data_IF_689752931344
#
_entry.id   IF_689752931344
#
_cell.length_a   1.000
_cell.length_b   1.000
_cell.length_c   1.000
_cell.angle_alpha   90.00
_cell.angle_beta   90.00
_cell.angle_gamma   90.00
#
_symmetry.space_group_name_H-M   'P 1'
#
loop_
_entity.id
_entity.type
_entity.pdbx_description
1 polymer ?
#
# COMPACT_ATOMS: atom_id res chain seq x y z
N UNK A 1 7.59 9.84 11.91
CA UNK A 1 6.45 10.59 12.74
C UNK A 1 5.25 9.51 12.50
N UNK A 2 4.87 9.10 11.09
CA UNK A 2 4.06 7.78 10.33
C UNK A 2 4.75 6.59 11.12
N UNK A 3 5.91 6.31 11.67
CA UNK A 3 6.80 4.90 11.14
C UNK A 3 6.53 4.73 13.23
N UNK A 4 6.23 5.85 14.00
CA UNK A 4 6.29 5.55 15.43
C UNK A 4 5.17 5.31 15.48
N UNK A 5 4.07 6.13 14.81
CA UNK A 5 2.67 5.63 15.45
C UNK A 5 2.29 4.08 14.94
N UNK A 6 2.94 3.54 13.43
CA UNK A 6 3.19 2.55 13.38
C UNK A 6 3.38 1.00 14.58
N UNK A 7 4.51 1.99 15.06
CA UNK A 7 5.55 1.08 16.05
C UNK A 7 4.61 0.49 16.88
N UNK A 8 3.46 1.69 17.89
CA UNK A 8 2.84 1.88 18.83
C UNK A 8 1.35 0.85 18.53
N UNK A 9 0.57 0.81 17.47
CA UNK A 9 -0.10 0.64 17.18
C UNK A 9 0.12 -1.54 16.89
N UNK A 10 1.32 -1.45 16.03
CA UNK A 10 1.10 -2.83 16.61
C UNK A 10 1.96 -3.21 17.85
N UNK A 11 2.18 -2.61 18.59
CA UNK A 11 2.86 -2.88 19.70
C UNK A 11 1.50 -3.07 21.05
N UNK A 12 0.25 -2.24 20.54
CA UNK A 12 -0.72 -2.48 21.27
C UNK A 12 -1.51 -3.45 20.34
N UNK A 13 -1.56 -3.71 19.44
CA UNK A 13 -2.12 -5.25 18.76
C UNK A 13 -1.21 -6.65 19.70
N UNK A 14 -0.26 -6.20 19.49
CA UNK A 14 0.61 -7.06 20.52
C UNK A 14 0.34 -7.86 21.69
N UNK A 15 0.72 -6.70 22.73
CA UNK A 15 -0.42 -6.57 23.90
C UNK A 15 -1.95 -7.49 23.96
N UNK A 16 -2.79 -6.61 23.26
CA UNK A 16 -3.66 -7.29 23.38
C UNK A 16 -4.01 -8.54 22.78
N UNK A 17 -3.67 -9.73 21.64
CA UNK A 17 -3.01 -10.88 21.45
C UNK A 17 -2.31 -11.18 23.21
N UNK A 18 -1.33 -11.03 23.66
CA UNK A 18 -0.78 -11.47 24.93
C UNK A 18 -1.64 -11.96 25.87
N UNK A 19 -2.24 -10.52 26.12
CA UNK A 19 -3.60 -10.68 27.00
C UNK A 19 -4.55 -11.57 26.60
N UNK A 20 -5.72 -12.19 25.46
CA UNK A 20 -5.86 -12.90 25.46
C UNK A 20 -5.36 -13.98 25.68
N UNK A 21 -4.32 -14.55 25.58
CA UNK A 21 -3.33 -15.73 25.73
C UNK A 21 -3.60 -15.84 26.91
N UNK A 22 -3.06 -14.91 28.13
CA UNK A 22 -3.09 -14.95 29.56
C UNK A 22 -4.49 -15.30 29.83
N UNK A 23 -5.72 -14.73 29.37
CA UNK A 23 -6.85 -14.82 30.15
C UNK A 23 -7.47 -15.75 29.59
N UNK A 24 -7.03 -16.67 28.30
CA UNK A 24 -7.61 -18.41 28.43
C UNK A 24 -6.59 -19.08 29.28
N UNK A 25 -5.37 -19.11 29.28
CA UNK A 25 -4.02 -19.69 30.26
C UNK A 25 -5.01 -19.91 31.37
N UNK A 26 -5.67 -18.25 32.06
CA UNK A 26 -6.02 -18.76 33.51
C UNK A 26 -6.53 -19.27 33.74
N UNK A 27 -7.73 -20.16 32.69
CA UNK A 27 -8.63 -21.39 32.98
C UNK A 27 -9.86 -20.65 33.01
N UNK A 28 -10.59 -20.35 32.06
CA UNK A 28 -12.19 -19.65 32.31
C UNK A 28 -12.46 -21.26 32.24
N UNK A 29 -13.77 -21.27 32.66
CA UNK A 29 -14.81 -22.52 33.25
C UNK A 29 -15.46 -22.95 32.11
N UNK A 30 -15.31 -22.17 30.61
CA UNK A 30 -15.93 -21.86 29.77
C UNK A 30 -15.25 -22.36 28.09
N UNK A 31 -14.38 -23.24 28.27
CA UNK A 31 -13.25 -22.81 27.33
C UNK A 31 -13.64 -23.29 25.94
N UNK A 32 -14.56 -24.01 25.60
CA UNK A 32 -15.88 -23.81 24.48
C UNK A 32 -15.97 -22.56 23.99
N UNK A 33 -17.00 -22.23 24.74
CA UNK A 33 -17.51 -20.59 24.71
C UNK A 33 -16.14 -19.80 24.21
N UNK A 34 -14.97 -19.81 25.09
CA UNK A 34 -13.78 -18.74 24.77
C UNK A 34 -13.26 -18.85 23.31
N UNK A 35 -13.29 -20.37 23.00
CA UNK A 35 -12.48 -20.50 21.92
C UNK A 35 -13.28 -20.24 20.61
N UNK A 36 -15.07 -20.19 20.69
CA UNK A 36 -15.83 -19.82 19.92
C UNK A 36 -15.48 -18.39 19.57
N UNK A 37 -15.81 -17.79 21.07
CA UNK A 37 -15.68 -15.84 20.98
C UNK A 37 -14.08 -15.70 20.75
N UNK A 38 -12.74 -16.12 20.47
CA UNK A 38 -12.00 -16.01 19.56
C UNK A 38 -11.85 -16.14 18.02
N UNK A 39 -12.44 -17.40 17.51
CA UNK A 39 -12.66 -17.38 16.28
C UNK A 39 -13.55 -16.24 15.52
N UNK A 40 -14.25 -16.20 16.42
CA UNK A 40 -15.37 -14.97 15.38
C UNK A 40 -14.68 -13.58 15.90
N UNK A 41 -13.71 -13.43 16.69
CA UNK A 41 -12.96 -12.04 16.34
C UNK A 41 -11.95 -12.58 15.62
N UNK A 42 -11.60 -13.49 15.03
CA UNK A 42 -10.66 -13.73 14.04
C UNK A 42 -11.07 -13.29 12.90
N UNK A 43 -12.31 -13.60 12.91
CA UNK A 43 -13.15 -13.29 11.36
C UNK A 43 -13.17 -12.27 11.32
N UNK A 44 -13.80 -11.28 12.43
CA UNK A 44 -14.03 -9.97 12.37
C UNK A 44 -12.76 -9.29 12.08
N UNK A 45 -11.83 -9.77 12.49
CA UNK A 45 -10.19 -9.13 11.96
C UNK A 45 -10.07 -9.82 9.98
N UNK A 46 -10.73 -10.32 10.01
CA UNK A 46 -10.49 -10.57 8.54
C UNK A 46 -11.55 -9.78 7.87
N UNK A 47 -12.45 -9.31 8.14
CA UNK A 47 -13.26 -8.32 7.42
C UNK A 47 -13.41 -7.13 7.87
N UNK A 48 -12.46 -7.08 8.70
CA UNK A 48 -12.45 -5.35 8.73
C UNK A 48 -11.20 -4.95 7.99
N UNK A 49 -9.84 -5.64 7.61
CA UNK A 49 -9.16 -6.34 7.05
C UNK A 49 -9.45 -5.75 5.44
N UNK A 50 -10.26 -6.63 5.04
CA UNK A 50 -10.48 -6.85 3.74
C UNK A 50 -11.86 -5.72 3.14
N UNK A 51 -12.56 -5.55 4.12
CA UNK A 51 -14.05 -4.91 3.86
C UNK A 51 -14.00 -3.06 4.19
N UNK A 52 -13.13 -2.99 5.46
CA UNK A 52 -13.25 -1.52 5.86
C UNK A 52 -13.55 -1.66 7.48
N UNK A 53 -13.49 -0.40 7.88
CA UNK A 53 -13.85 -0.92 9.87
C UNK A 53 -15.51 -0.45 9.78
N UNK A 54 -15.79 -0.02 8.94
CA UNK A 54 -17.60 0.24 9.41
C UNK A 54 -18.25 -1.23 9.07
N UNK A 55 -17.71 -2.26 8.18
CA UNK A 55 -18.50 -3.30 8.40
C UNK A 55 -18.09 -4.04 9.60
N UNK A 56 -16.71 -4.15 9.86
CA UNK A 56 -15.84 -4.82 10.51
C UNK A 56 -16.65 -4.27 12.19
N UNK A 57 -17.09 -2.61 12.37
CA UNK A 57 -17.74 -2.32 13.48
C UNK A 57 -19.56 -2.94 13.76
N UNK A 58 -19.97 -2.76 12.33
CA UNK A 58 -21.20 -3.30 12.43
C UNK A 58 -21.19 -4.70 12.64
N UNK A 59 -20.59 -5.40 12.31
CA UNK A 59 -20.47 -6.90 12.44
C UNK A 59 -20.09 -7.19 14.28
N UNK A 60 -19.09 -6.49 14.87
CA UNK A 60 -18.42 -6.75 16.25
C UNK A 60 -19.90 -6.04 17.07
N UNK A 61 -21.00 -4.93 16.58
CA UNK A 61 -21.77 -4.58 17.52
C UNK A 61 -22.54 -5.36 17.29
N UNK A 62 -23.04 -5.95 16.45
CA UNK A 62 -24.09 -7.85 16.40
C UNK A 62 -23.57 -8.86 17.07
N UNK A 63 -22.03 -8.87 17.39
CA UNK A 63 -21.82 -9.87 18.25
C UNK A 63 -21.70 -9.47 19.63
N UNK A 64 -21.87 -8.68 19.89
CA UNK A 64 -21.77 -7.68 21.22
C UNK A 64 -23.57 -7.98 21.64
N UNK A 65 -24.40 -7.52 20.98
CA UNK A 65 -25.64 -8.26 21.61
C UNK A 65 -25.77 -9.58 21.32
N UNK A 66 -25.25 -10.39 21.03
CA UNK A 66 -25.21 -11.95 20.98
C UNK A 66 -25.19 -12.57 22.57
N UNK A 67 -23.42 -11.57 22.68
CA UNK A 67 -22.64 -11.63 23.84
C UNK A 67 -23.38 -11.54 25.06
N UNK A 68 -24.30 -10.64 24.76
CA UNK A 68 -24.74 -9.67 26.26
C UNK A 68 -26.14 -10.50 26.28
N UNK A 69 -26.73 -10.96 25.99
CA UNK A 69 -28.27 -12.10 25.65
C UNK A 69 -27.81 -13.47 25.94
N UNK A 70 -26.46 -13.84 26.06
CA UNK A 70 -25.64 -15.05 26.42
C UNK A 70 -25.32 -14.75 27.85
N UNK A 71 -25.02 -13.93 27.95
CA UNK A 71 -24.60 -13.52 29.49
C UNK A 71 -25.92 -12.99 30.33
N UNK A 72 -27.35 -12.06 29.55
CA UNK A 72 -28.53 -12.61 30.38
C UNK A 72 -28.60 -14.17 30.62
N UNK A 73 -28.75 -14.74 29.56
CA UNK A 73 -29.28 -15.84 29.74
C UNK A 73 -29.06 -16.64 30.72
N UNK A 74 -27.20 -16.98 30.99
CA UNK A 74 -26.60 -17.52 31.99
C UNK A 74 -26.71 -16.88 33.41
N UNK A 75 -27.04 -15.79 33.44
CA UNK A 75 -27.35 -15.21 34.52
C UNK A 75 -28.81 -15.37 35.12
N UNK A 76 -29.79 -15.53 34.39
CA UNK A 76 -31.48 -15.88 34.81
C UNK A 76 -31.34 -17.28 35.06
N UNK A 77 -30.59 -18.06 34.79
CA UNK A 77 -31.29 -19.66 34.19
C UNK A 77 -30.27 -20.31 35.12
N UNK A 78 -29.05 -19.83 35.27
CA UNK A 78 -28.04 -20.67 36.04
C UNK A 78 -27.46 -20.20 37.38
N UNK A 79 -28.21 -18.74 37.61
CA UNK A 79 -27.01 -17.98 38.92
C UNK A 79 -25.47 -17.84 38.34
N UNK A 80 -25.38 -18.20 37.39
CA UNK A 80 -23.78 -17.85 36.94
C UNK A 80 -23.04 -16.29 36.64
N UNK A 81 -22.84 -15.55 37.01
CA UNK A 81 -21.80 -14.63 36.75
C UNK A 81 -20.32 -14.82 36.09
N UNK A 82 -20.09 -14.99 34.97
CA UNK A 82 -19.08 -15.01 34.64
C UNK A 82 -18.26 -13.75 33.97
N UNK A 83 -17.15 -13.23 34.83
CA UNK A 83 -16.36 -12.25 34.64
C UNK A 83 -15.80 -12.18 32.95
N UNK A 84 -15.62 -13.50 32.83
CA UNK A 84 -14.92 -13.92 31.38
C UNK A 84 -15.55 -13.00 30.14
N UNK A 85 -17.32 -13.18 30.10
CA UNK A 85 -18.01 -13.01 29.11
C UNK A 85 -17.72 -11.28 28.98
N UNK A 86 -17.88 -10.78 29.95
CA UNK A 86 -17.27 -9.15 30.12
C UNK A 86 -16.16 -8.78 29.38
N UNK A 87 -14.89 -9.73 29.26
CA UNK A 87 -14.04 -9.63 28.34
C UNK A 87 -13.93 -9.89 26.81
N UNK A 88 -15.31 -10.37 26.61
CA UNK A 88 -15.51 -10.72 25.29
C UNK A 88 -15.96 -9.75 24.58
N UNK A 89 -17.08 -9.15 25.96
CA UNK A 89 -17.49 -7.88 24.78
C UNK A 89 -16.77 -7.08 24.59
N UNK A 90 -15.98 -6.82 24.62
CA UNK A 90 -14.55 -5.36 24.80
C UNK A 90 -13.41 -5.52 23.86
N UNK A 91 -13.14 -6.81 23.70
CA UNK A 91 -12.13 -7.34 22.85
C UNK A 91 -12.15 -7.20 21.54
N UNK A 92 -13.63 -7.82 20.88
CA UNK A 92 -13.78 -8.00 19.74
C UNK A 92 -13.86 -6.26 18.70
N UNK A 93 -14.28 -5.23 19.32
CA UNK A 93 -13.88 -3.77 18.72
C UNK A 93 -12.90 -3.37 18.89
N UNK A 94 -11.85 -3.46 19.82
CA UNK A 94 -10.42 -3.12 20.10
C UNK A 94 -9.40 -3.44 19.03
N UNK A 95 -9.59 -5.16 18.93
CA UNK A 95 -9.31 -5.65 18.18
C UNK A 95 -9.27 -4.65 16.26
N UNK A 96 -10.80 -4.60 15.70
CA UNK A 96 -11.16 -4.09 15.07
C UNK A 96 -10.35 -2.84 14.68
N UNK A 97 -10.50 -1.95 15.93
CA UNK A 97 -9.85 -0.65 15.81
C UNK A 97 -8.22 -0.59 15.66
N UNK A 98 -7.66 -1.82 16.30
CA UNK A 98 -6.08 -1.68 15.50
C UNK A 98 -5.83 -1.75 14.71
N UNK A 99 -6.50 -3.09 14.39
CA UNK A 99 -6.01 -3.81 13.10
C UNK A 99 -6.34 -2.41 11.74
N UNK A 100 -7.86 -1.73 12.16
CA UNK A 100 -7.96 -0.66 11.29
C UNK A 100 -6.59 0.34 10.71
N UNK A 101 -6.16 0.87 12.85
CA UNK A 101 -5.47 1.79 12.51
C UNK A 101 -3.82 1.37 11.83
N UNK A 102 -3.46 -0.19 11.76
CA UNK A 102 -2.29 -1.02 11.09
C UNK A 102 -2.80 -0.57 9.87
N UNK A 103 -4.01 -0.65 9.21
CA UNK A 103 -4.31 -0.75 7.58
C UNK A 103 -4.37 0.52 7.35
N UNK A 104 -4.68 1.45 7.95
CA UNK A 104 -4.41 3.21 7.69
C UNK A 104 -3.53 3.43 7.57
N UNK A 105 -2.41 3.16 8.64
CA UNK A 105 -1.07 3.87 8.29
C UNK A 105 -0.23 2.87 7.44
N UNK A 106 -0.57 2.22 6.97
CA UNK A 106 0.18 0.89 5.86
C UNK A 106 -0.32 1.42 4.31
N UNK A 107 -1.47 1.82 4.54
CA UNK A 107 -1.63 2.69 3.22
C UNK A 107 -1.32 3.79 3.07
N UNK A 108 -1.48 4.95 3.93
CA UNK A 108 -0.63 5.86 4.13
C UNK A 108 0.98 6.00 3.39
N UNK A 109 1.40 5.21 4.34
CA UNK A 109 3.29 4.92 3.64
C UNK A 109 3.36 4.68 2.22
N UNK A 110 2.44 3.52 1.70
CA UNK A 110 1.99 3.07 0.85
C UNK A 110 1.81 4.21 -0.82
N UNK A 111 0.83 5.24 -0.44
CA UNK A 111 0.58 6.29 -0.85
C UNK A 111 1.76 7.08 -1.17
N UNK A 112 2.42 7.79 -0.02
CA UNK A 112 3.55 8.32 -0.20
C UNK A 112 5.26 8.28 -0.66
N UNK A 113 5.02 6.82 -0.39
CA UNK A 113 6.23 6.02 -1.43
C UNK A 113 6.06 6.13 -2.59
N UNK A 114 4.87 5.67 -3.14
CA UNK A 114 4.39 5.83 -4.78
C UNK A 114 4.35 7.16 -5.11
N UNK A 115 3.93 8.26 -4.59
CA UNK A 115 4.73 9.79 -4.42
C UNK A 115 5.83 10.38 -4.74
N UNK A 116 6.56 9.51 -3.79
CA UNK A 116 7.82 9.97 -3.78
C UNK A 116 8.80 8.91 -4.55
N UNK A 117 8.67 7.94 -5.27
CA UNK A 117 8.89 7.31 -6.41
C UNK A 117 8.70 8.71 -7.87
N UNK A 118 7.60 8.80 -7.70
CA UNK A 118 6.96 9.19 -9.18
C UNK A 118 7.55 10.92 -8.96
N UNK A 119 8.02 11.67 -8.09
CA UNK A 119 8.79 12.84 -7.76
C UNK A 119 10.48 12.85 -8.14
N UNK A 120 10.92 11.37 -7.58
CA UNK A 120 12.27 10.89 -7.81
C UNK A 120 12.63 10.69 -9.61
N UNK A 121 11.32 9.74 -9.88
CA UNK A 121 11.66 9.59 -10.84
C UNK A 121 11.44 10.90 -12.23
N UNK A 122 10.84 11.65 -11.85
CA UNK A 122 10.54 13.12 -12.46
C UNK A 122 12.07 13.75 -12.78
N UNK A 123 12.52 14.03 -11.09
CA UNK A 123 13.96 14.17 -11.11
C UNK A 123 15.66 13.82 -11.63
N UNK A 124 15.44 12.74 -11.69
CA UNK A 124 16.44 11.84 -12.64
C UNK A 124 16.82 12.42 -14.17
N UNK A 125 18.11 13.01 -14.56
CA UNK A 125 18.24 13.12 -15.29
C UNK A 125 18.26 12.19 -16.50
N UNK A 126 18.46 10.95 -16.58
CA UNK A 126 18.17 9.83 -17.05
C UNK A 126 16.90 8.89 -16.83
N UNK A 127 16.40 8.42 -17.89
CA UNK A 127 15.14 7.37 -17.76
C UNK A 127 15.72 5.84 -17.24
N UNK A 128 15.22 5.34 -16.31
CA UNK A 128 15.94 4.01 -15.56
C UNK A 128 15.34 3.03 -16.44
N UNK A 129 15.11 2.91 -17.01
CA UNK A 129 15.08 1.63 -18.12
C UNK A 129 15.97 1.62 -19.70
N UNK A 130 15.56 3.34 -20.56
CA UNK A 130 15.96 3.54 -21.40
C UNK A 130 17.73 3.67 -21.25
N UNK A 131 17.53 4.22 -20.18
CA UNK A 131 19.07 5.47 -20.00
C UNK A 131 19.77 6.74 -21.07
N UNK A 132 18.65 7.04 -21.48
CA UNK A 132 18.59 8.00 -22.06
C UNK A 132 17.72 9.20 -21.45
N UNK A 133 18.52 10.71 -21.44
CA UNK A 133 17.50 11.88 -20.79
C UNK A 133 16.55 11.93 -20.87
N UNK A 134 16.01 12.40 -19.84
CA UNK A 134 14.82 12.51 -19.50
C UNK A 134 13.86 14.15 -20.34
N UNK A 135 12.42 14.00 -20.29
CA UNK A 135 11.62 14.93 -21.09
C UNK A 135 12.00 16.40 -20.32
N UNK A 136 12.53 16.52 -18.76
CA UNK A 136 13.09 17.55 -17.88
C UNK A 136 14.04 17.92 -18.44
N UNK A 137 15.23 16.84 -18.16
CA UNK A 137 16.72 17.23 -19.39
C UNK A 137 16.12 17.84 -20.51
N UNK A 138 15.66 17.33 -21.60
CA UNK A 138 15.24 18.15 -22.45
C UNK A 138 14.69 20.23 -22.53
N UNK A 139 13.76 20.01 -21.68
CA UNK A 139 13.26 21.19 -21.60
C UNK A 139 14.69 22.39 -21.09
N UNK A 140 15.31 21.92 -20.57
CA UNK A 140 16.81 22.63 -19.67
C UNK A 140 17.36 22.62 -20.67
N UNK A 141 17.75 21.42 -21.57
CA UNK A 141 18.97 21.62 -22.33
C UNK A 141 18.22 22.58 -23.96
N UNK A 142 16.95 22.14 -23.95
CA UNK A 142 16.59 23.13 -25.37
C UNK A 142 16.47 24.48 -25.27
N UNK A 143 16.47 25.07 -24.27
CA UNK A 143 16.85 26.98 -23.75
C UNK A 143 18.06 27.41 -24.56
N UNK A 144 18.73 26.19 -23.45
CA UNK A 144 20.19 26.51 -23.97
C UNK A 144 20.90 26.86 -25.32
N UNK A 145 20.63 25.35 -25.67
CA UNK A 145 21.16 24.86 -27.32
C UNK A 145 20.27 26.23 -28.58
N UNK A 146 19.29 26.68 -28.26
CA UNK A 146 18.83 27.37 -29.03
C UNK A 146 19.38 28.68 -28.81
N UNK A 147 19.25 29.33 -27.71
CA UNK A 147 20.25 30.60 -27.19
C UNK A 147 22.13 30.58 -28.07
N UNK A 148 22.46 29.52 -27.54
CA UNK A 148 23.53 29.41 -28.59
C UNK A 148 23.44 29.62 -30.09
N UNK A 149 22.49 28.49 -30.71
CA UNK A 149 22.24 28.30 -31.70
C UNK A 149 22.08 29.77 -32.49
N UNK A 150 21.01 30.61 -31.91
CA UNK A 150 20.88 32.39 -32.18
C UNK A 150 22.17 32.96 -32.56
N UNK A 151 22.95 32.77 -30.95
CA UNK A 151 24.38 33.65 -30.63
C UNK A 151 25.30 33.27 -31.72
N UNK A 152 25.23 32.14 -32.38
CA UNK A 152 26.29 31.63 -33.21
C UNK A 152 25.94 31.24 -34.52
N UNK A 153 24.94 31.95 -34.71
CA UNK A 153 23.93 31.29 -36.47
C UNK A 153 24.35 29.75 -36.81
N UNK A 154 24.79 29.02 -35.63
CA UNK A 154 23.98 27.78 -35.81
C UNK A 154 23.47 27.21 -35.64
N UNK A 155 22.77 26.18 -36.92
CA UNK A 155 21.31 25.46 -37.12
C UNK A 155 21.07 24.37 -35.86
N UNK A 156 20.61 24.74 -35.62
CA UNK A 156 19.60 23.54 -34.76
C UNK A 156 18.52 22.68 -35.37
N UNK A 157 18.95 21.44 -35.20
CA UNK A 157 18.08 19.77 -35.97
C UNK A 157 17.55 19.70 -34.51
N UNK A 158 16.01 19.20 -34.64
CA UNK A 158 15.62 18.44 -34.24
C UNK A 158 14.82 17.05 -35.03
N UNK A 159 15.29 15.70 -34.33
CA UNK A 159 15.04 15.08 -35.09
C UNK A 159 13.44 13.83 -34.19
N UNK A 160 12.37 13.79 -34.13
CA UNK A 160 11.43 13.02 -33.61
C UNK A 160 11.37 11.49 -33.75
N UNK A 161 11.36 11.10 -33.02
CA UNK A 161 11.12 9.03 -33.63
C UNK A 161 10.18 8.52 -32.43
N UNK A 162 9.36 8.04 -33.17
CA UNK A 162 7.92 7.69 -32.73
C UNK A 162 7.76 6.19 -33.19
N UNK A 163 7.74 5.20 -32.09
CA UNK A 163 6.99 4.29 -32.15
C UNK A 163 5.90 4.11 -33.26
N UNK A 164 5.54 3.39 -34.03
CA UNK A 164 4.16 3.77 -34.79
C UNK A 164 3.32 2.48 -33.87
N UNK A 165 2.15 2.87 -33.90
CA UNK A 165 0.99 1.64 -33.21
C UNK A 165 1.46 1.48 -31.79
N UNK A 166 2.17 2.59 -30.83
CA UNK A 166 2.69 2.29 -29.81
C UNK A 166 1.69 1.74 -28.73
N UNK A 167 0.69 2.51 -28.78
CA UNK A 167 -1.16 2.51 -27.76
C UNK A 167 -1.32 0.99 -27.93
N UNK A 168 -1.28 0.34 -29.13
CA UNK A 168 -1.49 -1.00 -29.46
C UNK A 168 -0.67 -2.19 -29.07
N UNK A 169 0.91 -1.84 -29.33
CA UNK A 169 2.19 -2.59 -28.68
C UNK A 169 1.70 -3.08 -27.27
N UNK A 170 1.79 -1.86 -26.47
CA UNK A 170 1.70 -1.52 -25.44
C UNK A 170 0.72 -2.64 -24.89
N UNK A 171 -0.48 -2.57 -25.21
CA UNK A 171 -1.75 -3.37 -24.64
C UNK A 171 -1.21 -4.62 -24.85
N UNK A 172 -0.55 -5.14 -25.42
CA UNK A 172 -0.02 -6.59 -26.09
C UNK A 172 1.43 -7.62 -25.24
N UNK A 173 1.94 -6.51 -24.65
CA UNK A 173 3.16 -6.88 -24.14
C UNK A 173 2.98 -6.87 -22.60
N UNK A 174 3.57 -7.88 -21.87
CA UNK A 174 3.74 -7.88 -20.80
C UNK A 174 5.44 -6.59 -20.49
N UNK A 175 4.77 -6.27 -18.57
CA UNK A 175 5.83 -4.83 -18.39
C UNK A 175 7.67 -5.42 -19.01
N UNK A 176 7.71 -6.32 -18.75
CA UNK A 176 8.75 -6.85 -18.94
C UNK A 176 9.25 -7.08 -20.43
N UNK A 177 8.30 -7.43 -21.54
CA UNK A 177 8.77 -7.24 -22.39
C UNK A 177 8.33 -5.52 -23.15
N UNK A 178 7.80 -4.97 -22.50
CA UNK A 178 8.02 -3.46 -22.92
C UNK A 178 9.47 -3.03 -22.71
N UNK A 179 9.75 -3.39 -21.83
CA UNK A 179 11.22 -2.87 -21.11
C UNK A 179 12.28 -3.05 -21.89
N UNK A 180 12.67 -4.60 -22.09
CA UNK A 180 13.46 -4.67 -22.93
C UNK A 180 13.13 -4.44 -24.73
N UNK A 181 11.92 -4.01 -25.06
CA UNK A 181 11.51 -3.63 -26.30
C UNK A 181 12.10 -1.88 -26.37
N UNK A 182 11.69 -1.25 -25.41
CA UNK A 182 12.43 0.09 -25.41
C UNK A 182 14.15 0.06 -25.04
N UNK A 183 14.40 -0.90 -24.38
CA UNK A 183 16.30 -1.49 -24.45
C UNK A 183 16.60 -1.85 -25.90
N UNK A 184 16.30 -2.51 -26.53
CA UNK A 184 16.89 -2.49 -28.02
C UNK A 184 16.47 -1.54 -28.74
N UNK A 185 15.00 -0.80 -28.71
CA UNK A 185 15.08 0.45 -29.82
C UNK A 185 16.10 1.26 -29.11
N UNK A 186 16.30 1.88 -28.22
CA UNK A 186 17.58 2.66 -27.01
C UNK A 186 18.79 2.37 -27.90
N UNK A 187 18.74 0.84 -27.47
CA UNK A 187 20.55 0.26 -28.30
C UNK A 187 20.62 0.95 -29.40
N UNK A 188 19.62 0.42 -30.63
CA UNK A 188 19.98 0.28 -31.72
C UNK A 188 19.77 2.25 -32.22
N UNK A 189 19.18 3.06 -31.27
CA UNK A 189 19.31 4.82 -31.62
C UNK A 189 20.60 4.95 -31.54
N UNK A 190 21.59 4.62 -30.09
CA UNK A 190 22.62 4.74 -30.13
C UNK A 190 23.67 4.00 -30.75
N UNK A 191 23.47 3.65 -31.38
CA UNK A 191 24.26 2.58 -32.56
C UNK A 191 24.50 3.70 -33.24
N UNK A 192 23.32 4.13 -34.26
CA UNK A 192 23.27 4.87 -34.98
C UNK A 192 23.80 6.04 -35.08
N UNK A 193 23.42 6.52 -33.82
CA UNK A 193 24.09 8.28 -33.33
C UNK A 193 25.07 8.17 -32.76
N UNK A 194 25.76 9.47 -33.47
CA UNK A 194 27.20 10.02 -33.25
C UNK A 194 26.90 10.52 -31.93
N UNK A 195 28.11 11.03 -31.32
CA UNK A 195 28.39 11.59 -29.91
C UNK A 195 27.99 13.20 -29.56
N UNK A 196 27.65 13.35 -30.86
CA UNK A 196 27.05 14.96 -31.05
C UNK A 196 25.52 14.90 -30.84
N UNK A 197 24.84 14.06 -31.21
CA UNK A 197 23.51 13.63 -30.51
C UNK A 197 23.42 13.69 -29.48
N UNK A 198 22.45 14.17 -28.77
CA UNK A 198 21.55 13.99 -27.79
C UNK A 198 20.67 13.61 -27.39
N UNK A 199 20.27 12.19 -27.19
CA UNK A 199 18.49 11.35 -27.39
C UNK A 199 17.79 11.82 -25.97
N UNK A 200 17.08 12.11 -26.36
CA UNK A 200 16.06 11.98 -25.10
C UNK A 200 15.23 10.96 -25.18
N UNK A 201 14.24 10.72 -23.68
CA UNK A 201 13.00 10.08 -23.91
C UNK A 201 11.90 10.91 -23.40
N UNK A 202 10.71 10.86 -24.33
CA UNK A 202 9.64 12.04 -23.58
C UNK A 202 8.92 10.80 -23.70
#
# INVERSE_FOLDING_TARGET
RVTLLLDLTLLVGIVLVVGTTIFMALGTNDFFVDLSCLLISVILIIVTYFVGITAGLTFSLIFIFLQLTYVVYQYVYHDLFSYGSLFWLIMPPLYCLTIYAVTYQIRTIEEENIRLRKETSRLNALDAVTNLRTAKMYEEGFDLFSDISTRYEAPLYLVVIRVAYWESIRNLLSPEQKNELLQIVTAAIKETTDDRFLPYFI
#
